data_IF_210072883362
#
_entry.id   IF_210072883362
#
_cell.length_a   1.000
_cell.length_b   1.000
_cell.length_c   1.000
_cell.angle_alpha   90.00
_cell.angle_beta   90.00
_cell.angle_gamma   90.00
#
_symmetry.space_group_name_H-M   'P 1'
#
loop_
_entity.id
_entity.type
_entity.pdbx_description
1 polymer ?
#
# COMPACT_ATOMS: atom_id res chain seq x y z
N UNK A 1 -15.14 8.86 -25.17
CA UNK A 1 -14.25 8.02 -24.63
C UNK A 1 -12.89 8.78 -23.96
N UNK A 2 -12.41 9.67 -24.50
CA UNK A 2 -11.29 10.69 -23.64
C UNK A 2 -11.99 10.74 -22.49
N UNK A 3 -13.00 11.46 -22.34
CA UNK A 3 -13.44 12.49 -21.04
C UNK A 3 -14.19 11.16 -20.15
N UNK A 4 -14.22 9.95 -20.52
CA UNK A 4 -14.06 8.67 -19.45
C UNK A 4 -13.18 8.34 -18.99
N UNK A 5 -12.02 7.99 -19.90
CA UNK A 5 -10.50 7.63 -19.39
C UNK A 5 -10.02 8.55 -18.82
N UNK A 6 -10.24 10.08 -18.34
CA UNK A 6 -9.44 11.16 -17.65
C UNK A 6 -9.81 10.68 -16.73
N UNK A 7 -11.24 10.45 -16.13
CA UNK A 7 -12.27 10.10 -14.73
C UNK A 7 -11.38 9.06 -14.23
N UNK A 8 -10.76 8.19 -14.60
CA UNK A 8 -10.06 7.01 -13.98
C UNK A 8 -10.61 6.13 -13.42
N UNK A 9 -12.25 6.16 -13.67
CA UNK A 9 -13.30 5.49 -12.60
C UNK A 9 -13.57 4.48 -13.70
N UNK A 10 -13.39 3.98 -14.29
CA UNK A 10 -14.29 2.66 -15.58
C UNK A 10 -12.70 1.68 -15.97
N UNK A 11 -12.99 0.80 -15.67
CA UNK A 11 -12.28 -0.49 -16.14
C UNK A 11 -12.12 -0.50 -17.59
N UNK A 12 -10.63 -0.78 -17.95
CA UNK A 12 -10.01 -0.26 -19.49
C UNK A 12 -9.39 -1.65 -19.58
N UNK A 13 -9.21 -2.16 -20.87
CA UNK A 13 -8.63 -3.45 -21.58
C UNK A 13 -7.30 -2.68 -22.49
N UNK A 14 -6.58 -3.34 -21.99
CA UNK A 14 -4.67 -3.00 -22.66
C UNK A 14 -4.80 -4.34 -23.03
N UNK A 15 -4.78 -4.18 -24.52
CA UNK A 15 -3.62 -5.27 -25.66
C UNK A 15 -2.10 -5.53 -25.33
N UNK A 16 -1.72 -6.59 -24.93
CA UNK A 16 -0.30 -6.26 -25.57
C UNK A 16 0.15 -7.34 -27.02
N UNK A 17 0.82 -7.07 -27.85
CA UNK A 17 1.04 -7.40 -28.62
C UNK A 17 2.44 -8.81 -28.43
N UNK A 18 2.69 -10.21 -29.01
CA UNK A 18 3.31 -10.52 -28.87
C UNK A 18 5.08 -10.48 -28.69
N UNK A 19 5.72 -9.18 -28.76
CA UNK A 19 6.84 -9.06 -27.71
C UNK A 19 6.98 -7.95 -26.70
N UNK A 20 5.16 -8.22 -26.24
CA UNK A 20 5.33 -7.56 -25.06
C UNK A 20 4.92 -5.88 -24.77
N UNK A 21 4.71 -4.88 -25.91
CA UNK A 21 4.49 -4.04 -26.48
C UNK A 21 2.88 -3.53 -25.82
N UNK A 22 2.29 -2.68 -25.13
CA UNK A 22 1.07 -2.50 -24.77
C UNK A 22 0.64 -1.70 -26.17
N UNK A 23 -0.22 -1.85 -26.75
CA UNK A 23 -1.27 -1.62 -27.69
C UNK A 23 -2.38 -0.77 -26.93
N UNK A 24 -2.17 0.39 -26.80
CA UNK A 24 -3.28 1.23 -26.12
C UNK A 24 -4.11 2.38 -27.27
N UNK A 25 -5.30 2.34 -27.11
CA UNK A 25 -6.01 3.46 -27.79
C UNK A 25 -5.85 4.57 -27.64
N UNK A 26 -5.89 5.93 -28.39
CA UNK A 26 -5.55 7.04 -28.71
C UNK A 26 -6.50 7.93 -27.21
N UNK A 27 -7.22 7.39 -26.93
CA UNK A 27 -7.83 8.06 -25.71
C UNK A 27 -7.34 7.69 -24.38
N UNK A 28 -6.44 7.01 -24.74
CA UNK A 28 -5.25 7.23 -23.19
C UNK A 28 -4.24 7.43 -23.40
N UNK A 29 -3.92 8.46 -22.31
CA UNK A 29 -2.72 9.60 -22.42
C UNK A 29 -1.55 9.35 -21.15
N UNK A 30 -0.39 9.80 -21.63
CA UNK A 30 0.40 9.91 -20.22
C UNK A 30 -0.14 10.80 -18.99
N UNK A 31 -1.30 11.54 -19.49
CA UNK A 31 -1.65 12.03 -18.22
C UNK A 31 -2.92 11.30 -17.56
N UNK A 32 -3.64 10.54 -18.33
CA UNK A 32 -4.71 9.69 -17.67
C UNK A 32 -4.22 8.41 -17.54
N UNK A 33 -3.09 7.58 -17.49
CA UNK A 33 -2.69 6.94 -17.58
C UNK A 33 -2.13 6.38 -16.01
N UNK A 34 -1.91 7.59 -15.21
CA UNK A 34 -1.32 7.47 -13.79
C UNK A 34 -2.38 7.47 -13.11
N UNK A 35 -4.26 7.52 -13.47
CA UNK A 35 -5.25 7.00 -12.48
C UNK A 35 -5.54 5.89 -12.53
N UNK A 36 -4.84 5.04 -13.52
CA UNK A 36 -5.00 3.09 -13.59
C UNK A 36 -3.89 2.80 -12.87
N UNK A 37 -4.13 1.42 -12.42
CA UNK A 37 -3.48 0.59 -12.17
C UNK A 37 -3.40 -0.74 -13.04
N UNK A 38 -2.44 -1.09 -13.83
CA UNK A 38 -2.69 -2.40 -14.60
C UNK A 38 -2.30 -3.30 -14.21
N UNK A 39 -3.39 -4.12 -14.07
CA UNK A 39 -3.19 -5.78 -13.84
C UNK A 39 -1.26 -6.44 -14.17
N UNK A 40 -0.72 -6.61 -14.01
CA UNK A 40 0.10 -7.59 -14.01
C UNK A 40 0.61 -9.51 -15.35
N UNK A 41 -1.18 -10.06 -14.74
CA UNK A 41 -1.35 -10.68 -15.30
C UNK A 41 -2.39 -10.43 -16.36
N UNK A 42 -2.39 -11.51 -17.51
CA UNK A 42 -2.97 -11.24 -18.67
C UNK A 42 -4.41 -11.84 -18.25
N UNK A 43 -5.82 -11.19 -18.61
CA UNK A 43 -6.81 -11.88 -18.29
C UNK A 43 -7.08 -12.94 -19.99
N UNK A 44 -6.60 -12.74 -20.73
CA UNK A 44 -7.20 -12.97 -22.13
C UNK A 44 -6.01 -13.08 -22.87
N UNK A 45 -5.45 -14.41 -23.67
CA UNK A 45 -4.35 -14.67 -24.68
C UNK A 45 -4.78 -15.08 -26.23
N UNK A 46 -4.67 -14.69 -27.29
CA UNK A 46 -4.87 -15.28 -28.46
C UNK A 46 -4.05 -14.91 -29.35
N UNK A 47 -3.63 -16.07 -30.57
CA UNK A 47 -3.05 -15.85 -31.27
C UNK A 47 -3.03 -15.36 -32.60
N UNK A 48 -2.55 -14.39 -33.23
CA UNK A 48 -2.76 -13.86 -34.03
C UNK A 48 -2.80 -15.23 -35.46
N UNK A 49 -3.68 -15.10 -36.56
CA UNK A 49 -4.15 -16.11 -36.76
C UNK A 49 -4.66 -15.62 -39.03
N UNK A 50 -4.05 -15.85 -39.62
CA UNK A 50 -4.20 -15.40 -40.95
C UNK A 50 -5.36 -16.41 -41.70
N UNK A 51 -6.49 -15.79 -41.98
CA UNK A 51 -7.31 -16.86 -42.56
C UNK A 51 -7.22 -16.68 -44.05
N UNK A 52 -7.46 -18.06 -44.51
CA UNK A 52 -7.92 -18.04 -46.05
C UNK A 52 -8.65 -19.43 -46.38
N UNK A 53 -9.10 -19.02 -47.92
CA UNK A 53 -10.02 -20.09 -48.37
C UNK A 53 -9.38 -21.40 -48.21
N UNK A 54 -10.53 -22.34 -47.89
CA UNK A 54 -10.08 -24.26 -47.70
C UNK A 54 -9.52 -25.13 -48.87
N UNK A 55 -9.33 -23.86 -50.44
CA UNK A 55 -9.05 -24.46 -51.61
C UNK A 55 -7.77 -23.96 -51.85
N UNK A 56 -6.93 -23.02 -51.07
CA UNK A 56 -6.10 -21.94 -51.67
C UNK A 56 -4.44 -22.86 -52.42
N UNK A 57 -4.57 -23.09 -53.28
CA UNK A 57 -3.46 -23.25 -53.99
C UNK A 57 -1.97 -23.27 -53.26
N UNK A 58 -1.66 -22.24 -52.47
CA UNK A 58 -0.80 -21.49 -51.65
C UNK A 58 -0.69 -21.60 -50.46
N UNK A 59 -1.17 -22.13 -49.87
CA UNK A 59 -1.49 -22.45 -48.50
C UNK A 59 -0.13 -23.00 -48.00
N UNK A 60 0.66 -23.91 -48.18
CA UNK A 60 1.52 -24.83 -47.61
C UNK A 60 3.08 -23.46 -47.70
N UNK A 61 2.72 -22.69 -48.96
CA UNK A 61 3.81 -21.95 -49.26
C UNK A 61 3.61 -20.71 -48.25
N UNK A 62 2.27 -20.44 -48.05
CA UNK A 62 2.61 -19.08 -46.59
C UNK A 62 2.80 -19.89 -45.40
N UNK A 63 2.25 -20.71 -44.96
CA UNK A 63 2.73 -21.29 -43.92
C UNK A 63 4.17 -21.80 -43.40
N UNK A 64 4.59 -22.37 -44.53
CA UNK A 64 6.41 -22.57 -44.52
C UNK A 64 7.09 -21.09 -45.03
N UNK A 65 6.55 -19.95 -45.40
CA UNK A 65 6.95 -18.45 -44.86
C UNK A 65 7.04 -18.02 -43.87
N UNK A 66 5.51 -18.14 -43.32
CA UNK A 66 5.06 -17.35 -41.98
C UNK A 66 6.25 -18.13 -40.89
N UNK A 67 6.63 -19.18 -41.02
CA UNK A 67 7.75 -20.09 -39.75
C UNK A 67 9.08 -19.51 -40.22
N UNK A 68 9.39 -19.57 -41.19
CA UNK A 68 10.69 -18.94 -41.64
C UNK A 68 10.70 -17.05 -41.34
N UNK A 69 9.79 -16.73 -41.12
CA UNK A 69 9.38 -15.02 -40.71
C UNK A 69 9.48 -14.78 -39.09
N UNK A 70 8.95 -15.98 -38.66
CA UNK A 70 9.02 -16.19 -37.31
C UNK A 70 10.47 -16.75 -36.78
N UNK A 71 11.15 -17.71 -37.36
CA UNK A 71 12.48 -18.08 -36.97
C UNK A 71 13.35 -16.93 -36.96
N UNK A 72 13.43 -16.27 -38.56
CA UNK A 72 14.39 -15.00 -38.52
C UNK A 72 13.71 -13.67 -37.69
N UNK A 73 12.71 -13.94 -36.63
CA UNK A 73 12.28 -12.93 -35.52
C UNK A 73 11.35 -11.96 -36.72
N UNK A 74 11.13 -11.62 -37.91
CA UNK A 74 11.03 -10.86 -38.45
C UNK A 74 9.49 -9.69 -37.87
N UNK A 75 8.72 -10.91 -36.84
CA UNK A 75 7.40 -10.00 -36.55
C UNK A 75 7.56 -9.06 -35.11
N UNK A 76 8.73 -9.73 -35.09
CA UNK A 76 8.76 -8.68 -33.33
C UNK A 76 10.02 -7.23 -33.84
N UNK A 77 10.87 -7.93 -34.95
CA UNK A 77 11.33 -6.05 -35.62
C UNK A 77 10.23 -5.36 -36.11
N UNK A 78 9.16 -5.86 -36.80
CA UNK A 78 7.92 -5.41 -37.45
C UNK A 78 7.52 -4.65 -36.47
N UNK A 79 6.98 -5.01 -35.37
CA UNK A 79 6.63 -4.72 -34.13
C UNK A 79 7.29 -3.40 -33.14
N UNK A 80 8.23 -3.56 -32.94
CA UNK A 80 9.74 -2.56 -32.92
C UNK A 80 9.29 -1.55 -33.35
N UNK A 81 9.20 -1.16 -35.03
CA UNK A 81 9.06 -0.59 -35.54
C UNK A 81 7.89 0.11 -35.63
N UNK A 82 6.75 -0.44 -35.89
CA UNK A 82 5.11 -0.16 -35.34
C UNK A 82 5.37 0.96 -33.94
N UNK A 83 5.41 0.45 -33.00
CA UNK A 83 5.64 0.85 -31.67
C UNK A 83 6.23 2.27 -31.84
N UNK A 84 7.58 2.10 -32.36
CA UNK A 84 8.47 2.99 -32.31
C UNK A 84 7.78 4.21 -33.28
N UNK A 85 6.84 4.08 -34.14
CA UNK A 85 6.53 5.33 -35.55
C UNK A 85 5.11 5.49 -34.72
N UNK A 86 4.07 4.95 -33.73
CA UNK A 86 2.77 4.85 -33.75
C UNK A 86 2.57 5.18 -32.29
N UNK A 87 3.10 4.78 -31.44
CA UNK A 87 2.63 4.10 -30.13
C UNK A 87 3.74 5.80 -29.21
N UNK A 88 2.87 5.76 -28.36
CA UNK A 88 3.69 7.24 -26.95
C UNK A 88 4.27 6.46 -26.34
N UNK A 89 6.07 6.96 -26.46
CA UNK A 89 6.83 5.96 -25.72
C UNK A 89 6.71 6.20 -23.86
N UNK A 90 6.28 7.87 -23.71
CA UNK A 90 6.10 7.51 -22.37
C UNK A 90 4.61 7.00 -21.27
N UNK A 91 3.80 6.80 -22.71
CA UNK A 91 2.63 5.75 -22.11
C UNK A 91 2.92 4.34 -21.96
N UNK A 92 4.03 3.68 -22.86
CA UNK A 92 4.49 2.29 -22.67
C UNK A 92 5.48 2.52 -21.24
N UNK A 93 6.14 3.32 -21.22
CA UNK A 93 7.13 3.82 -19.59
C UNK A 93 6.42 3.34 -18.02
N UNK A 94 5.06 4.11 -18.37
CA UNK A 94 4.44 4.25 -17.71
C UNK A 94 3.12 3.02 -17.24
N UNK A 95 2.59 2.27 -18.00
CA UNK A 95 2.33 1.19 -18.15
C UNK A 95 3.72 0.25 -17.60
N UNK A 96 4.87 -0.33 -18.02
CA UNK A 96 5.75 -1.00 -17.59
C UNK A 96 6.02 -0.71 -16.10
N UNK A 97 6.18 0.39 -15.32
CA UNK A 97 5.94 0.79 -14.50
C UNK A 97 5.18 0.93 -13.05
N UNK A 98 3.90 0.76 -13.58
CA UNK A 98 2.87 0.52 -13.08
C UNK A 98 2.82 -1.02 -13.06
N UNK A 99 3.50 -1.95 -13.64
CA UNK A 99 3.33 -3.51 -13.82
C UNK A 99 4.59 -4.05 -12.73
N UNK A 100 5.51 -3.45 -12.63
CA UNK A 100 6.02 -3.64 -11.76
C UNK A 100 6.40 -2.97 -9.99
N UNK A 101 5.37 -2.33 -9.75
CA UNK A 101 5.08 -2.06 -8.49
C UNK A 101 5.38 -3.37 -7.68
N UNK A 102 6.42 -3.75 -7.01
CA UNK A 102 6.27 -5.19 -6.24
C UNK A 102 4.94 -5.38 -5.47
N UNK A 103 4.79 -6.29 -5.64
CA UNK A 103 4.00 -7.13 -4.39
C UNK A 103 4.14 -6.94 -3.04
N UNK A 104 3.55 -6.02 -2.27
CA UNK A 104 3.35 -5.92 -0.62
C UNK A 104 5.29 -6.04 -0.19
N UNK A 105 5.75 -5.80 -0.75
CA UNK A 105 7.20 -5.77 -0.03
C UNK A 105 7.11 -5.48 1.61
N UNK A 106 7.73 -6.46 1.99
CA UNK A 106 7.34 -6.60 4.17
C UNK A 106 7.74 -5.40 4.28
N UNK A 107 7.40 -4.46 4.39
CA UNK A 107 7.10 -2.55 5.10
C UNK A 107 7.93 -3.17 6.50
N UNK A 108 9.01 -2.61 6.20
CA UNK A 108 9.49 -2.74 7.68
C UNK A 108 8.85 -2.00 8.60
N UNK A 109 8.48 -2.60 10.05
CA UNK A 109 7.99 -1.46 10.88
C UNK A 109 8.38 -0.09 11.16
N UNK A 110 7.99 0.76 10.91
CA UNK A 110 8.49 2.13 11.39
C UNK A 110 7.92 1.93 12.24
N UNK A 111 8.89 3.28 13.67
CA UNK A 111 8.60 3.10 14.48
C UNK A 111 7.03 4.54 14.68
N UNK A 112 6.35 5.01 13.81
CA UNK A 112 5.24 5.48 13.67
C UNK A 112 4.13 4.73 13.95
N UNK A 113 4.22 3.12 13.68
CA UNK A 113 3.12 1.92 13.83
C UNK A 113 3.55 1.35 15.26
N UNK A 114 4.35 1.84 16.10
CA UNK A 114 4.03 1.08 17.35
C UNK A 114 4.33 2.56 18.39
N UNK A 115 4.18 3.99 17.53
CA UNK A 115 3.82 4.70 18.89
C UNK A 115 2.75 4.87 19.86
N UNK A 116 1.66 4.69 19.09
CA UNK A 116 0.69 4.52 19.69
C UNK A 116 0.61 3.49 20.86
N UNK A 117 1.51 2.20 20.75
CA UNK A 117 1.18 1.64 22.05
C UNK A 117 2.26 1.89 23.52
N UNK A 118 3.58 2.68 22.74
CA UNK A 118 4.42 3.60 23.39
C UNK A 118 3.87 4.80 24.39
N UNK A 119 3.18 5.50 23.94
CA UNK A 119 2.36 6.40 24.12
C UNK A 119 1.23 5.93 25.18
N UNK A 120 0.54 4.56 25.32
CA UNK A 120 -0.08 4.34 25.71
C UNK A 120 0.70 4.19 26.76
N UNK A 121 1.56 3.20 27.41
CA UNK A 121 2.59 2.43 28.01
C UNK A 121 2.94 3.93 28.56
N UNK A 122 3.64 5.22 28.15
CA UNK A 122 4.13 6.32 28.96
C UNK A 122 2.66 7.03 29.29
N UNK A 123 1.72 6.68 29.53
CA UNK A 123 0.41 7.68 30.23
C UNK A 123 0.88 6.72 31.43
N UNK A 124 0.25 5.08 31.29
CA UNK A 124 -0.04 4.09 32.37
C UNK A 124 1.17 4.15 33.24
N UNK A 125 2.61 4.23 33.22
CA UNK A 125 3.55 4.90 33.80
C UNK A 125 3.49 6.06 34.61
N UNK A 126 3.20 6.96 34.27
CA UNK A 126 3.04 8.47 34.23
C UNK A 126 1.82 8.13 35.56
N UNK A 127 0.24 7.82 35.44
CA UNK A 127 -0.56 7.51 35.76
C UNK A 127 0.19 6.67 37.41
N UNK A 128 0.85 5.81 37.18
CA UNK A 128 0.86 4.92 38.11
C UNK A 128 1.83 5.78 39.42
N UNK A 129 2.86 6.48 38.73
CA UNK A 129 3.55 7.31 39.24
C UNK A 129 3.06 8.40 40.15
N UNK A 130 2.20 8.99 39.89
CA UNK A 130 1.13 9.90 40.47
C UNK A 130 0.19 9.52 41.73
N UNK A 131 0.03 8.13 41.40
CA UNK A 131 -0.82 7.84 42.27
C UNK A 131 -0.10 7.21 43.22
N UNK A 132 0.84 6.43 43.21
CA UNK A 132 2.36 6.36 44.08
C UNK A 132 2.58 7.86 45.38
N UNK A 133 2.77 8.67 44.44
CA UNK A 133 3.40 9.90 45.02
C UNK A 133 2.05 10.18 46.03
N UNK A 134 1.11 10.13 45.61
CA UNK A 134 -0.44 10.72 46.37
C UNK A 134 -0.41 10.00 47.48
N UNK A 135 -0.43 8.89 47.29
CA UNK A 135 -0.65 7.66 48.62
C UNK A 135 0.53 7.98 49.54
N UNK A 136 1.50 8.31 48.75
CA UNK A 136 2.25 9.18 49.76
C UNK A 136 2.43 10.30 50.81
N UNK A 137 1.74 11.10 49.75
CA UNK A 137 1.75 12.58 50.86
C UNK A 137 0.64 12.32 51.83
N UNK A 138 -0.67 11.51 51.21
CA UNK A 138 -1.52 11.48 52.36
C UNK A 138 -1.43 10.99 53.42
N UNK A 139 -0.29 9.65 53.02
CA UNK A 139 -0.24 8.55 54.18
C UNK A 139 0.98 9.51 55.50
N UNK A 140 1.74 10.94 54.94
CA UNK A 140 2.62 11.32 55.58
C UNK A 140 1.82 12.51 56.48
N UNK A 141 1.11 12.55 56.19
CA UNK A 141 0.18 14.24 56.35
C UNK A 141 -0.97 13.47 56.90
N UNK A 142 -1.50 12.12 57.11
CA UNK A 142 -2.60 11.63 58.35
C UNK A 142 -1.20 11.48 59.32
N UNK A 143 -0.43 10.68 59.35
CA UNK A 143 0.41 10.18 60.23
C UNK A 143 0.93 11.34 61.07
N UNK A 144 1.25 12.81 60.73
CA UNK A 144 1.38 13.62 61.08
C UNK A 144 0.18 14.36 62.03
N UNK A 145 -1.13 14.37 61.51
CA UNK A 145 -1.96 14.76 61.79
C UNK A 145 -2.53 13.99 63.36
N UNK A 146 -2.03 12.32 63.01
CA UNK A 146 -2.55 11.06 64.72
C UNK A 146 -1.45 11.65 65.16
N UNK A 147 -0.24 12.08 65.19
CA UNK A 147 0.79 12.98 66.18
C UNK A 147 -0.16 13.93 66.75
N UNK A 148 -0.41 14.74 65.89
CA UNK A 148 -0.67 16.45 66.92
C UNK A 148 -2.14 16.02 67.78
N UNK A 149 -2.68 15.42 67.19
CA UNK A 149 -4.37 14.82 68.02
C UNK A 149 -3.71 14.28 69.25
N UNK A 150 -2.91 12.60 69.42
CA UNK A 150 -2.39 12.31 70.47
C UNK A 150 -1.76 12.79 71.56
N UNK A 151 -0.98 14.49 70.73
CA UNK A 151 -0.44 15.13 71.71
C UNK A 151 -1.44 16.14 72.78
N UNK A 152 -2.40 16.79 71.74
CA UNK A 152 -3.79 17.62 72.49
C UNK A 152 -4.68 16.46 73.38
N UNK A 153 -4.76 15.54 73.08
CA UNK A 153 -5.74 14.41 73.60
C UNK A 153 -4.73 14.11 74.86
N UNK A 154 -3.69 13.98 75.43
CA UNK A 154 -2.99 13.45 76.46
C UNK A 154 -2.91 15.15 77.22
N UNK A 155 -3.06 16.28 76.84
CA UNK A 155 -2.87 17.58 77.37
C UNK A 155 -4.27 17.50 78.28
N UNK A 156 -5.29 17.31 77.82
CA UNK A 156 -6.87 16.90 78.18
C UNK A 156 -6.96 16.32 79.35
N UNK A 157 -6.11 15.46 80.28
CA UNK A 157 -6.66 14.46 80.96
C UNK A 157 -6.80 15.21 82.31
N UNK A 158 -8.07 15.43 82.93
CA UNK A 158 -8.58 16.41 84.22
C UNK A 158 -7.41 15.00 85.45
N UNK A 159 -6.41 15.60 85.98
CA UNK A 159 -6.11 15.05 87.53
C UNK A 159 -7.32 14.62 88.75
N UNK A 160 -7.48 13.15 88.56
CA UNK A 160 -8.91 12.83 89.50
C UNK A 160 -8.58 13.19 90.71
N UNK A 161 -9.22 13.81 91.73
CA UNK A 161 -9.29 14.48 93.02
C UNK A 161 -9.34 13.10 94.18
N UNK A 162 -8.12 13.06 94.58
CA UNK A 162 -7.65 11.92 95.56
C UNK A 162 -8.67 11.48 96.70
N UNK A 163 -9.49 10.85 96.68
CA UNK A 163 -10.47 10.44 97.80
C UNK A 163 -9.64 10.32 99.44
N UNK A 164 -10.15 11.60 100.05
CA UNK A 164 -9.97 10.86 101.41
C UNK A 164 -11.49 11.61 102.04
#
# INVERSE_FOLDING_TARGET
MSEIADNGREAIMIALLEDGHSMVNNAINAQNIKHYRIMSEQLYFEYEIAYTTKTWPLLDRIDSMSLRARDACLFRHMEQVMVDRYMDYWVQVSIEHSRERPHVQLQKMVLEEISGALMILGVGQTAAAVAFILENVLYYGMRSGKKLFKHITNSVRPMHPTKT
#
